data_IF_533547867165
#
_entry.id   IF_533547867165
#
_cell.length_a   1.000
_cell.length_b   1.000
_cell.length_c   1.000
_cell.angle_alpha   90.00
_cell.angle_beta   90.00
_cell.angle_gamma   90.00
#
_symmetry.space_group_name_H-M   'P 1'
#
loop_
_entity.id
_entity.type
_entity.pdbx_description
1 polymer ?
#
# COMPACT_ATOMS: atom_id res chain seq x y z
N UNK A 1 22.05 -4.05 -9.39
CA UNK A 1 20.61 -5.25 -9.51
C UNK A 1 19.42 -4.44 -9.04
N UNK A 2 18.23 -4.89 -9.61
CA UNK A 2 16.99 -4.18 -9.27
C UNK A 2 15.88 -5.27 -9.10
N UNK A 3 14.99 -5.34 -8.79
CA UNK A 3 13.95 -6.51 -8.26
C UNK A 3 12.67 -6.00 -8.61
N UNK A 4 11.23 -6.60 -9.13
CA UNK A 4 10.15 -6.07 -9.36
C UNK A 4 9.37 -7.55 -7.97
N UNK A 5 8.57 -7.06 -7.34
CA UNK A 5 7.55 -7.78 -6.56
C UNK A 5 5.95 -7.44 -6.64
N UNK A 6 5.61 -8.38 -6.82
CA UNK A 6 4.30 -8.31 -7.29
C UNK A 6 2.87 -8.99 -6.92
N UNK A 7 1.81 -8.74 -6.38
CA UNK A 7 0.86 -9.39 -5.12
C UNK A 7 -0.25 -10.44 -6.53
N UNK A 8 0.55 -11.63 -6.54
CA UNK A 8 -0.93 -11.88 -7.45
C UNK A 8 -2.47 -11.75 -7.13
N UNK A 9 -2.35 -11.40 -5.85
CA UNK A 9 -4.21 -10.93 -5.27
C UNK A 9 -4.69 -9.77 -6.45
N UNK A 10 -3.51 -9.05 -6.89
CA UNK A 10 -3.91 -8.17 -7.58
C UNK A 10 -3.64 -8.27 -9.07
N UNK A 11 -3.96 -9.24 -10.04
CA UNK A 11 -3.76 -9.56 -11.04
C UNK A 11 -4.65 -8.91 -12.19
N UNK A 12 -3.97 -8.10 -13.17
CA UNK A 12 -4.08 -7.25 -14.03
C UNK A 12 -3.24 -6.06 -13.91
N UNK A 13 -3.66 -4.96 -13.45
CA UNK A 13 -2.82 -3.25 -13.42
C UNK A 13 -1.17 -3.14 -13.15
N UNK A 14 -1.16 -4.16 -11.60
CA UNK A 14 -0.05 -4.20 -10.68
C UNK A 14 0.93 -4.86 -12.10
N UNK A 15 0.79 -6.06 -12.29
CA UNK A 15 1.50 -6.95 -12.88
C UNK A 15 2.40 -6.28 -14.37
N UNK A 16 1.64 -5.46 -14.89
CA UNK A 16 1.45 -4.74 -16.37
C UNK A 16 2.44 -3.44 -15.54
N UNK A 17 2.07 -3.12 -14.95
CA UNK A 17 3.30 -1.84 -14.70
C UNK A 17 4.75 -1.95 -14.14
N UNK A 18 4.41 -3.05 -12.92
CA UNK A 18 5.91 -4.22 -13.05
C UNK A 18 6.95 -4.35 -14.24
N UNK A 19 5.54 -5.02 -15.06
CA UNK A 19 6.34 -5.43 -16.04
C UNK A 19 6.84 -4.21 -17.30
N UNK A 20 6.04 -3.32 -17.06
CA UNK A 20 6.54 -1.76 -18.10
C UNK A 20 7.92 -1.35 -17.42
N UNK A 21 7.98 -1.33 -15.99
CA UNK A 21 9.03 -0.51 -15.45
C UNK A 21 10.36 -1.40 -15.62
N UNK A 22 10.28 -2.59 -14.99
CA UNK A 22 11.24 -3.91 -15.22
C UNK A 22 12.01 -3.86 -17.13
N UNK A 23 11.27 -3.76 -18.01
CA UNK A 23 11.11 -3.03 -19.48
C UNK A 23 12.43 -1.91 -19.71
N UNK A 24 11.54 -0.87 -19.39
CA UNK A 24 12.32 0.47 -19.17
C UNK A 24 13.68 0.56 -18.41
N UNK A 25 13.64 -0.06 -17.34
CA UNK A 25 15.23 -0.54 -16.60
C UNK A 25 16.00 -1.24 -17.33
N UNK A 26 15.83 -2.33 -17.90
CA UNK A 26 16.27 -3.44 -18.82
C UNK A 26 17.00 -2.45 -19.77
N UNK A 27 16.34 -1.54 -20.39
CA UNK A 27 16.54 -0.82 -21.84
C UNK A 27 17.64 0.58 -21.31
N UNK A 28 17.73 0.50 -19.72
CA UNK A 28 18.97 1.30 -19.64
C UNK A 28 19.82 0.12 -18.95
N UNK A 29 20.10 -1.04 -19.56
CA UNK A 29 21.36 -1.31 -18.60
C UNK A 29 21.39 -1.99 -17.49
N UNK A 30 20.23 -1.79 -16.85
CA UNK A 30 19.78 -2.50 -15.38
C UNK A 30 19.99 -3.99 -15.77
N UNK A 31 20.38 -4.87 -14.63
CA UNK A 31 19.46 -6.09 -14.71
C UNK A 31 19.04 -6.20 -13.84
N UNK A 32 17.26 -6.81 -14.62
CA UNK A 32 16.12 -6.90 -13.54
C UNK A 32 15.95 -8.22 -13.64
N UNK A 33 15.15 -8.69 -12.11
CA UNK A 33 14.91 -10.03 -11.73
C UNK A 33 13.15 -9.46 -11.35
N UNK A 34 12.54 -10.65 -12.06
CA UNK A 34 11.10 -10.39 -11.43
C UNK A 34 10.90 -11.61 -10.28
N UNK A 35 10.14 -11.04 -9.29
CA UNK A 35 9.77 -12.53 -8.51
C UNK A 35 8.48 -12.42 -8.34
N UNK A 36 7.68 -13.27 -8.07
CA UNK A 36 6.69 -13.53 -7.01
C UNK A 36 6.17 -13.44 -5.63
N UNK A 37 5.04 -13.01 -4.89
CA UNK A 37 5.00 -12.67 -3.25
C UNK A 37 5.52 -13.77 -2.81
N UNK A 38 5.62 -15.05 -3.27
CA UNK A 38 5.61 -16.36 -2.60
C UNK A 38 7.22 -16.63 -2.37
N UNK A 39 7.93 -16.20 -3.62
CA UNK A 39 9.63 -16.27 -3.63
C UNK A 39 10.12 -14.35 -2.52
N UNK A 40 9.22 -13.95 -3.06
CA UNK A 40 9.64 -12.28 -1.83
C UNK A 40 9.31 -13.16 -0.39
N UNK A 41 8.26 -13.48 -0.10
CA UNK A 41 8.21 -14.26 1.71
C UNK A 41 9.41 -15.30 2.03
N UNK A 42 9.67 -16.17 1.21
CA UNK A 42 10.88 -17.04 0.61
C UNK A 42 12.14 -16.72 1.33
N UNK A 43 12.16 -15.32 1.26
CA UNK A 43 13.62 -14.59 1.19
C UNK A 43 14.47 -14.75 -0.31
N UNK A 44 14.06 -15.14 -0.58
CA UNK A 44 14.59 -15.47 -1.79
C UNK A 44 15.07 -14.09 -2.50
N UNK A 45 15.02 -12.84 -2.46
CA UNK A 45 15.58 -11.35 -3.04
C UNK A 45 16.55 -10.68 -2.25
N UNK A 46 17.42 -10.78 -2.95
CA UNK A 46 18.55 -10.49 -2.24
C UNK A 46 19.55 -8.56 -2.45
N UNK A 47 18.39 -8.42 -4.04
CA UNK A 47 18.90 -7.18 -4.62
C UNK A 47 18.64 -5.51 -3.39
N UNK A 48 19.74 -4.94 -3.84
CA UNK A 48 19.56 -3.58 -3.12
C UNK A 48 18.67 -2.60 -3.55
N UNK A 49 18.10 -2.52 -4.64
CA UNK A 49 16.83 -1.58 -5.04
C UNK A 49 15.58 -2.73 -5.21
N UNK A 50 14.65 -2.76 -4.90
CA UNK A 50 13.28 -3.47 -5.05
C UNK A 50 12.53 -2.36 -4.99
N UNK A 51 11.42 -2.00 -6.30
CA UNK A 51 10.18 -2.02 -7.03
C UNK A 51 9.32 -2.66 -6.68
N UNK A 52 8.51 -2.49 -6.07
CA UNK A 52 7.11 -3.07 -5.61
C UNK A 52 5.87 -2.69 -5.92
N UNK A 53 4.53 -3.57 -6.18
CA UNK A 53 3.22 -3.47 -5.77
C UNK A 53 2.47 -4.11 -4.69
N UNK A 54 3.12 -4.28 -3.58
CA UNK A 54 2.47 -5.28 -2.79
C UNK A 54 1.63 -4.33 -1.91
N UNK A 55 0.76 -5.50 -1.29
CA UNK A 55 -0.59 -4.95 -0.43
C UNK A 55 -0.67 -5.90 0.68
N UNK A 56 -0.22 -6.62 0.69
CA UNK A 56 0.13 -8.19 1.94
C UNK A 56 0.44 -7.76 2.55
N UNK A 57 0.21 -7.70 4.47
CA UNK A 57 0.33 -7.34 5.69
C UNK A 57 2.13 -8.17 5.54
N UNK A 58 2.17 -8.75 5.91
CA UNK A 58 3.66 -9.73 5.30
C UNK A 58 4.46 -9.22 4.45
N UNK A 59 4.20 -9.41 3.51
CA UNK A 59 5.13 -8.28 2.01
C UNK A 59 5.67 -7.08 2.59
N UNK A 60 4.22 -6.28 3.42
CA UNK A 60 4.85 -5.09 3.89
C UNK A 60 5.82 -4.71 5.09
N UNK A 61 5.27 -5.82 5.91
CA UNK A 61 6.59 -5.72 6.99
C UNK A 61 7.84 -6.07 6.41
N UNK A 62 8.18 -7.12 5.68
CA UNK A 62 9.67 -7.60 5.02
C UNK A 62 9.95 -6.14 3.95
N UNK A 63 9.20 -5.64 3.42
CA UNK A 63 9.70 -4.43 3.14
C UNK A 63 10.24 -3.03 3.89
N UNK A 64 9.27 -3.22 4.92
CA UNK A 64 9.92 -1.82 6.25
C UNK A 64 11.11 -2.11 6.71
N UNK A 65 11.43 -3.87 6.86
CA UNK A 65 12.79 -4.87 7.34
C UNK A 65 13.69 -4.36 6.61
N UNK A 66 13.61 -4.55 5.29
CA UNK A 66 14.68 -4.30 3.92
C UNK A 66 14.86 -2.67 3.85
N UNK A 67 14.28 -1.53 3.88
CA UNK A 67 14.06 -0.52 4.44
C UNK A 67 15.16 -0.12 5.70
N UNK A 68 15.00 -0.69 6.73
CA UNK A 68 15.47 -0.66 8.28
C UNK A 68 17.05 -1.36 7.44
N UNK A 69 17.36 -2.21 7.12
CA UNK A 69 18.53 -3.09 6.45
C UNK A 69 18.99 -2.17 5.60
N UNK A 70 18.80 -0.48 4.99
CA UNK A 70 19.43 -0.15 4.06
C UNK A 70 19.19 -0.16 2.38
N UNK A 71 18.10 -1.44 2.30
CA UNK A 71 18.04 -1.47 0.79
C UNK A 71 17.12 -0.27 0.41
N UNK A 72 17.09 0.56 -0.76
CA UNK A 72 16.16 1.14 -1.34
C UNK A 72 15.34 0.43 -1.94
N UNK A 73 13.38 0.62 -1.47
CA UNK A 73 12.55 0.19 -1.60
C UNK A 73 11.35 1.17 -2.21
N UNK A 74 11.01 0.76 -3.33
CA UNK A 74 9.78 1.48 -4.06
C UNK A 74 8.53 0.44 -4.76
N UNK A 75 7.81 1.19 -3.70
CA UNK A 75 7.07 2.06 -3.39
C UNK A 75 7.62 1.09 -1.60
N UNK A 76 7.68 2.33 -1.09
CA UNK A 76 8.32 2.68 0.67
C UNK A 76 7.07 1.62 1.54
N UNK A 77 7.75 0.49 2.04
CA UNK A 77 6.64 -0.04 2.73
C UNK A 77 5.78 0.81 4.12
N UNK A 78 6.56 1.63 4.46
CA UNK A 78 6.15 2.50 5.38
C UNK A 78 4.85 3.42 4.85
N UNK A 79 5.02 3.79 3.59
CA UNK A 79 4.41 4.53 2.78
C UNK A 79 3.22 4.24 2.59
N UNK A 80 3.53 2.61 1.65
CA UNK A 80 1.89 1.59 1.47
C UNK A 80 1.15 1.45 2.79
N UNK A 81 2.24 0.94 3.75
CA UNK A 81 1.13 1.40 5.13
C UNK A 81 0.22 2.25 5.40
N UNK A 82 1.29 3.31 5.35
CA UNK A 82 0.28 4.72 5.50
C UNK A 82 -1.07 5.41 5.03
N UNK A 83 -0.66 4.38 3.50
CA UNK A 83 -1.70 4.52 2.39
C UNK A 83 -3.04 4.13 2.54
N UNK A 84 -3.40 2.97 3.97
CA UNK A 84 -4.38 2.42 4.37
C UNK A 84 -5.03 3.24 4.70
N UNK A 85 -6.28 3.03 4.35
CA UNK A 85 -7.60 4.26 4.62
C UNK A 85 -8.09 4.82 5.78
N UNK A 86 -7.59 4.13 6.67
CA UNK A 86 -8.08 3.96 8.29
C UNK A 86 -6.40 5.04 9.01
N UNK A 87 -5.45 4.59 8.75
CA UNK A 87 -4.33 5.45 8.99
C UNK A 87 -4.00 6.45 8.53
N UNK A 88 -4.13 6.71 7.31
CA UNK A 88 -4.29 8.19 6.31
C UNK A 88 -4.90 9.08 7.19
N UNK A 89 -6.63 8.46 7.52
CA UNK A 89 -7.15 9.75 7.70
C UNK A 89 -6.74 10.23 9.13
N UNK A 90 -6.31 9.13 10.16
CA UNK A 90 -5.80 9.28 11.48
C UNK A 90 -4.24 10.51 11.31
N UNK A 91 -4.10 10.31 10.44
CA UNK A 91 -2.58 10.59 10.24
C UNK A 91 -2.39 12.54 9.35
N UNK A 92 -3.91 12.44 8.74
CA UNK A 92 -4.03 13.64 8.49
C UNK A 92 -4.73 14.48 9.59
N UNK A 93 -5.84 13.87 9.98
CA UNK A 93 -6.26 14.70 11.58
C UNK A 93 -5.62 14.85 12.51
N UNK A 94 -4.72 14.40 13.07
CA UNK A 94 -3.61 14.20 14.15
C UNK A 94 -2.36 15.47 13.75
N UNK A 95 -2.25 15.97 12.29
CA UNK A 95 -1.58 16.73 11.83
C UNK A 95 -2.01 17.53 11.06
N UNK A 96 -3.65 17.83 11.13
CA UNK A 96 -3.96 19.32 10.77
C UNK A 96 -3.80 19.83 9.12
N UNK A 97 -3.30 18.29 8.58
CA UNK A 97 -3.56 18.64 7.56
C UNK A 97 -5.07 18.75 6.66
N UNK A 98 -4.81 19.74 5.84
CA UNK A 98 -6.31 19.84 5.10
C UNK A 98 -6.87 18.52 4.71
N UNK A 99 -7.95 18.15 5.13
CA UNK A 99 -8.99 17.04 4.99
C UNK A 99 -10.14 17.27 4.62
N UNK A 100 -11.05 16.49 4.23
CA UNK A 100 -12.69 16.81 4.15
C UNK A 100 -12.78 16.06 5.92
N UNK A 101 -13.86 16.55 5.60
CA UNK A 101 -14.45 16.02 7.77
C UNK A 101 -14.72 14.79 7.70
N UNK A 102 -14.09 13.88 8.61
CA UNK A 102 -14.09 12.74 8.25
C UNK A 102 -13.76 12.41 10.08
N UNK A 103 -14.54 10.94 10.49
CA UNK A 103 -14.81 9.75 11.17
C UNK A 103 -13.75 8.51 10.54
N UNK A 104 -13.31 8.14 11.83
CA UNK A 104 -13.00 6.81 12.28
C UNK A 104 -13.91 6.29 13.25
N UNK A 105 -14.53 4.95 12.72
CA UNK A 105 -16.02 4.49 13.59
C UNK A 105 -15.36 3.05 13.17
N UNK A 106 -15.40 2.29 15.23
CA UNK A 106 -15.69 0.71 14.98
C UNK A 106 -16.93 0.01 14.21
N UNK A 107 -16.55 -1.06 13.84
CA UNK A 107 -18.14 -1.66 12.83
C UNK A 107 -18.93 -2.01 14.15
N UNK A 108 -18.86 -2.00 15.42
CA UNK A 108 -19.42 -2.18 16.39
C UNK A 108 -20.23 -1.09 16.64
N UNK A 109 -19.80 0.39 16.17
CA UNK A 109 -20.69 1.65 16.83
C UNK A 109 -21.80 1.89 16.04
N UNK A 110 -22.63 2.17 16.42
CA UNK A 110 -24.26 3.10 15.69
C UNK A 110 -23.41 4.47 15.06
N UNK A 111 -23.26 4.35 13.54
CA UNK A 111 -23.08 5.24 13.35
C UNK A 111 -23.86 6.09 12.81
N UNK A 112 -24.99 5.98 12.58
CA UNK A 112 -26.54 7.02 12.57
C UNK A 112 -26.48 8.35 13.78
N UNK A 113 -26.00 7.38 15.21
CA UNK A 113 -26.34 7.95 16.10
C UNK A 113 -24.41 9.18 16.24
N UNK A 114 -23.93 9.04 15.71
CA UNK A 114 -22.36 10.05 15.29
C UNK A 114 -22.70 11.02 14.38
N UNK A 115 -23.52 10.76 13.42
CA UNK A 115 -23.86 11.30 12.30
C UNK A 115 -24.98 12.26 12.71
N UNK A 116 -25.49 11.86 13.62
CA UNK A 116 -26.26 12.86 14.36
C UNK A 116 -26.18 13.83 14.94
N UNK A 117 -25.13 13.51 16.30
CA UNK A 117 -24.37 14.17 17.27
C UNK A 117 -23.85 15.43 16.30
N UNK A 118 -22.72 15.02 14.96
CA UNK A 118 -22.22 15.79 14.04
C UNK A 118 -23.15 16.95 13.35
N UNK A 119 -24.05 16.45 13.39
CA UNK A 119 -25.19 17.32 12.69
C UNK A 119 -25.13 17.23 10.78
N UNK A 120 -24.87 15.81 10.22
CA UNK A 120 -24.56 15.52 9.41
C UNK A 120 -25.91 14.90 8.66
N UNK A 121 -25.87 15.60 7.51
CA UNK A 121 -27.12 15.20 6.62
C UNK A 121 -26.66 14.16 5.67
N UNK A 122 -25.46 14.15 4.98
CA UNK A 122 -24.84 13.25 3.59
C UNK A 122 -23.25 12.89 3.97
N UNK A 123 -23.13 11.67 4.08
CA UNK A 123 -21.74 11.27 3.92
C UNK A 123 -21.48 10.02 3.08
N UNK A 124 -19.93 10.16 3.04
CA UNK A 124 -19.14 9.02 2.48
C UNK A 124 -18.84 7.97 3.30
N UNK A 125 -19.67 6.98 3.44
CA UNK A 125 -19.01 5.78 4.01
C UNK A 125 -18.13 4.59 3.25
N UNK A 126 -16.71 4.44 4.10
CA UNK A 126 -15.68 3.68 3.37
C UNK A 126 -15.27 2.47 4.63
N UNK A 127 -14.61 1.43 4.11
CA UNK A 127 -14.21 0.85 4.81
C UNK A 127 -12.68 1.47 4.56
N UNK A 128 -12.85 1.10 6.00
CA UNK A 128 -10.58 1.90 6.43
C UNK A 128 -9.65 0.99 6.22
N UNK A 129 -10.41 -0.94 6.12
CA UNK A 129 -8.80 -1.46 5.53
C UNK A 129 -9.02 -2.13 4.25
N UNK A 130 -9.71 -0.96 3.72
CA UNK A 130 -9.90 -1.54 2.02
C UNK A 130 -10.07 -0.23 0.98
N UNK A 131 -9.01 -0.04 -0.06
CA UNK A 131 -8.36 0.59 -1.11
C UNK A 131 -9.69 1.10 -2.76
N UNK A 132 -10.20 -0.04 -2.54
CA UNK A 132 -11.06 -0.34 -3.54
C UNK A 132 -12.27 -2.05 -3.75
N UNK A 133 -13.44 -1.44 -3.55
CA UNK A 133 -14.15 -2.49 -3.47
C UNK A 133 -14.61 -2.26 -5.08
N UNK A 134 -14.21 -3.68 -5.61
CA UNK A 134 -14.64 -4.01 -7.18
C UNK A 134 -16.18 -4.48 -6.84
N UNK A 135 -17.04 -3.99 -7.20
CA UNK A 135 -18.51 -4.52 -7.35
C UNK A 135 -18.44 -5.93 -8.01
#
# INVERSE_FOLDING_TARGET
MRAGVYSPNHIGNDATILNMVAEQLRKRGCEVKIYSEEQFLAGKVEESIIVNMCRDPKSIALLQKMEDDGRLVLNSGYGIENCVRERMTRILLGNNIPYPESFVVNTDEVVKNRLQKADIAQCWIKRGDQHAMHK
#
